data_IF_914044395652
#
_entry.id   IF_914044395652
#
_cell.length_a   1.000
_cell.length_b   1.000
_cell.length_c   1.000
_cell.angle_alpha   90.00
_cell.angle_beta   90.00
_cell.angle_gamma   90.00
#
_symmetry.space_group_name_H-M   'P 1'
#
loop_
_entity.id
_entity.type
_entity.pdbx_description
1 polymer ?
#
# COMPACT_ATOMS: atom_id res chain seq x y z
N UNK A 1 12.42 -5.22 5.35
CA UNK A 1 13.35 -4.63 6.25
C UNK A 1 13.55 -2.95 6.48
N UNK A 2 13.90 -3.08 7.69
CA UNK A 2 14.49 -1.67 7.76
C UNK A 2 12.89 -0.82 8.83
N UNK A 3 11.67 -1.00 8.43
CA UNK A 3 10.47 -0.27 8.47
C UNK A 3 9.42 -1.40 8.98
N UNK A 4 9.69 -1.92 10.44
CA UNK A 4 8.59 -3.17 10.62
C UNK A 4 7.43 -2.82 11.53
N UNK A 5 7.91 -1.65 12.55
CA UNK A 5 6.73 -1.20 12.91
C UNK A 5 6.04 -0.59 12.44
N UNK A 6 5.97 0.64 11.35
CA UNK A 6 5.51 1.17 10.28
C UNK A 6 4.62 0.13 9.20
N UNK A 7 5.04 -1.21 8.79
CA UNK A 7 4.49 -1.69 8.28
C UNK A 7 3.48 -3.06 9.08
N UNK A 8 3.81 -3.10 10.16
CA UNK A 8 2.56 -3.81 10.88
C UNK A 8 1.78 -3.17 11.50
N UNK A 9 1.35 -1.95 11.49
CA UNK A 9 0.80 -0.62 11.53
C UNK A 9 -0.20 -0.50 10.89
N UNK A 10 0.27 -0.52 9.75
CA UNK A 10 -0.44 -0.61 8.18
C UNK A 10 -1.20 -1.39 7.54
N UNK A 11 -0.49 -3.01 8.39
CA UNK A 11 -1.35 -4.21 8.12
C UNK A 11 -2.17 -4.66 9.22
N UNK A 12 -2.12 -3.93 10.52
CA UNK A 12 -3.63 -3.96 11.33
C UNK A 12 -4.43 -2.77 11.13
N UNK A 13 -3.96 -1.77 10.36
CA UNK A 13 -5.07 -1.22 9.80
C UNK A 13 -6.45 -1.55 8.86
N UNK A 14 -5.74 -2.72 7.75
CA UNK A 14 -6.22 -3.44 7.16
C UNK A 14 -7.34 -4.60 7.76
N UNK A 15 -6.74 -4.83 8.90
CA UNK A 15 -7.29 -6.17 9.53
C UNK A 15 -8.52 -5.59 10.35
N UNK A 16 -8.24 -4.47 11.28
CA UNK A 16 -9.19 -3.70 11.87
C UNK A 16 -10.45 -3.21 10.60
N UNK A 17 -10.17 -2.40 9.74
CA UNK A 17 -11.19 -1.92 8.91
C UNK A 17 -12.04 -3.32 8.36
N UNK A 18 -11.29 -4.57 7.88
CA UNK A 18 -12.43 -5.56 7.52
C UNK A 18 -13.26 -6.30 8.65
N UNK A 19 -12.58 -6.22 10.11
CA UNK A 19 -13.39 -6.38 11.36
C UNK A 19 -14.48 -5.24 10.83
N UNK A 20 -14.45 -4.11 11.38
CA UNK A 20 -15.14 -3.09 11.26
C UNK A 20 -16.43 -2.91 10.28
N UNK A 21 -15.61 -3.31 8.74
CA UNK A 21 -16.84 -3.75 7.80
C UNK A 21 -18.11 -5.06 8.51
N UNK A 22 -17.53 -5.69 8.75
CA UNK A 22 -18.44 -6.63 9.04
C UNK A 22 -18.80 -6.46 9.84
N UNK A 23 -18.95 -5.99 11.08
CA UNK A 23 -19.96 -5.29 12.25
C UNK A 23 -20.21 -4.52 12.17
N UNK A 24 -20.12 -3.80 11.05
CA UNK A 24 -21.46 -2.61 10.78
C UNK A 24 -22.34 -3.12 9.98
N UNK A 25 -21.92 -3.98 8.85
CA UNK A 25 -22.42 -4.31 7.55
C UNK A 25 -24.22 -4.24 7.79
N UNK A 26 -24.93 -4.28 9.17
CA UNK A 26 -26.39 -4.63 9.42
C UNK A 26 -26.40 -3.29 9.67
N UNK A 27 -26.07 -2.18 9.73
CA UNK A 27 -26.10 -0.79 9.93
C UNK A 27 -26.01 -0.26 8.25
N UNK A 28 -26.02 -1.05 7.16
CA UNK A 28 -25.48 0.00 5.83
C UNK A 28 -24.19 1.00 5.82
N UNK A 29 -23.38 0.80 7.04
CA UNK A 29 -22.25 1.74 7.25
C UNK A 29 -21.13 0.77 6.39
N UNK A 30 -20.83 1.64 5.58
CA UNK A 30 -19.18 1.03 4.48
C UNK A 30 -17.94 1.64 4.90
N UNK A 31 -17.11 0.76 5.19
CA UNK A 31 -15.96 1.15 5.54
C UNK A 31 -14.88 0.40 4.78
N UNK A 32 -13.85 1.39 4.59
CA UNK A 32 -12.91 1.24 3.31
C UNK A 32 -11.34 1.23 3.88
N UNK A 33 -10.36 0.40 3.70
CA UNK A 33 -8.93 0.76 3.40
C UNK A 33 -8.68 0.97 2.27
N UNK A 34 -7.77 2.45 2.33
CA UNK A 34 -7.16 3.17 1.15
C UNK A 34 -5.75 2.30 1.55
N UNK A 35 -5.25 1.70 0.09
CA UNK A 35 -3.84 1.70 0.46
C UNK A 35 -3.16 1.82 -0.55
N UNK A 36 -2.78 3.73 -0.73
CA UNK A 36 -2.09 3.70 -1.99
C UNK A 36 -0.68 3.49 -2.12
N UNK A 37 -0.31 3.49 -3.20
CA UNK A 37 1.79 4.10 -3.19
C UNK A 37 1.83 4.86 -2.93
N UNK A 38 2.72 5.89 -3.93
CA UNK A 38 3.22 7.02 -3.61
C UNK A 38 2.60 8.18 -3.89
N UNK A 39 1.96 8.64 -3.33
CA UNK A 39 1.49 10.27 -3.49
C UNK A 39 1.88 11.68 -3.91
N UNK A 40 1.49 12.04 -4.84
CA UNK A 40 2.77 13.69 -5.00
C UNK A 40 1.94 14.51 -3.90
N UNK A 41 2.77 14.53 -3.05
CA UNK A 41 2.60 15.31 -1.54
C UNK A 41 3.46 15.85 -1.23
N UNK A 42 3.70 17.04 -0.15
CA UNK A 42 4.88 17.42 0.99
C UNK A 42 4.99 16.09 2.04
N UNK A 43 4.51 15.43 2.00
CA UNK A 43 4.67 13.99 2.93
C UNK A 43 5.87 13.89 3.08
N UNK A 44 6.26 13.45 1.74
CA UNK A 44 7.59 12.85 1.56
C UNK A 44 8.60 13.44 1.49
N UNK A 45 8.51 14.82 1.74
CA UNK A 45 9.89 15.75 1.52
C UNK A 45 10.02 16.04 3.57
N UNK A 46 8.49 16.23 3.87
CA UNK A 46 8.71 16.34 5.33
C UNK A 46 8.88 14.97 6.57
N UNK A 47 8.82 13.62 5.37
CA UNK A 47 9.42 12.29 6.27
C UNK A 47 10.35 12.34 6.11
N UNK A 48 11.71 13.49 5.80
CA UNK A 48 12.78 12.96 5.29
C UNK A 48 13.00 12.09 3.56
N UNK A 49 12.42 11.38 3.43
CA UNK A 49 12.09 10.49 1.99
C UNK A 49 12.87 11.44 0.91
N UNK A 50 13.82 11.45 0.45
CA UNK A 50 13.97 11.57 -1.25
C UNK A 50 13.84 10.64 -1.79
N UNK A 51 12.40 11.35 -2.26
CA UNK A 51 11.68 10.56 -3.56
C UNK A 51 11.82 10.99 -4.93
N UNK A 52 12.29 10.35 -5.90
CA UNK A 52 12.16 10.65 -7.02
C UNK A 52 11.05 11.10 -7.99
N UNK A 53 10.63 12.23 -7.90
CA UNK A 53 9.05 12.23 -8.15
C UNK A 53 8.94 12.28 -9.80
N UNK A 54 9.96 11.65 -10.43
CA UNK A 54 10.19 11.88 -12.52
C UNK A 54 10.11 10.33 -12.39
N UNK A 55 10.06 9.48 -11.25
CA UNK A 55 9.81 8.11 -11.68
C UNK A 55 8.24 7.68 -12.23
N UNK A 56 8.18 7.32 -13.77
CA UNK A 56 6.96 7.13 -14.78
C UNK A 56 7.17 5.76 -14.85
N UNK A 57 5.73 5.37 -14.86
CA UNK A 57 5.48 3.60 -14.75
C UNK A 57 4.66 3.57 -13.74
N UNK A 58 4.41 2.04 -13.57
CA UNK A 58 3.38 1.69 -12.54
C UNK A 58 3.89 1.62 -11.49
N UNK A 59 4.49 2.28 -10.70
CA UNK A 59 5.11 2.67 -9.09
C UNK A 59 5.37 4.28 -9.05
N UNK A 60 5.04 4.93 -10.47
CA UNK A 60 4.55 6.68 -10.32
C UNK A 60 4.06 6.97 -9.40
N UNK A 61 4.51 8.50 -8.81
CA UNK A 61 3.69 9.21 -8.23
C UNK A 61 2.19 9.35 -8.89
N UNK A 62 1.19 9.28 -7.87
CA UNK A 62 -0.19 9.65 -8.26
C UNK A 62 -0.58 10.81 -7.59
N UNK A 63 -1.26 11.69 -8.42
CA UNK A 63 -1.99 13.07 -7.70
C UNK A 63 -3.29 12.69 -6.85
N UNK A 64 -3.29 12.94 -5.82
CA UNK A 64 -3.89 12.98 -4.91
C UNK A 64 -5.43 12.55 -4.71
N UNK A 65 -6.24 13.66 -5.79
CA UNK A 65 -7.00 13.69 -6.24
C UNK A 65 -7.84 12.25 -6.99
N UNK A 66 -6.68 11.90 -8.05
CA UNK A 66 -6.70 10.46 -8.50
C UNK A 66 -7.10 9.58 -7.39
N UNK A 67 -6.69 9.67 -6.07
CA UNK A 67 -6.62 8.22 -5.42
C UNK A 67 -7.88 8.33 -4.53
N UNK A 68 -8.09 9.42 -4.18
CA UNK A 68 -9.32 9.66 -3.62
C UNK A 68 -10.59 9.55 -4.86
N UNK A 69 -10.83 9.79 -6.05
CA UNK A 69 -11.61 9.59 -6.86
C UNK A 69 -11.84 8.05 -6.68
N UNK A 70 -10.72 7.46 -7.02
CA UNK A 70 -10.48 5.80 -7.43
C UNK A 70 -11.31 5.15 -6.00
N UNK A 71 -11.11 6.05 -5.38
CA UNK A 71 -11.59 5.00 -3.29
C UNK A 71 -12.96 5.22 -3.62
N UNK A 72 -13.34 6.79 -3.70
CA UNK A 72 -15.02 6.70 -3.94
C UNK A 72 -15.34 5.41 -4.87
N UNK A 73 -15.06 5.60 -5.77
CA UNK A 73 -15.86 4.44 -6.77
C UNK A 73 -15.49 3.06 -6.18
N UNK A 74 -14.58 2.36 -5.35
CA UNK A 74 -14.16 1.59 -4.92
C UNK A 74 -15.17 1.05 -4.01
N UNK A 75 -15.76 1.76 -3.00
CA UNK A 75 -16.30 2.63 -1.78
C UNK A 75 -17.84 1.86 -2.22
N UNK A 76 -18.70 2.76 -3.24
CA UNK A 76 -19.78 2.32 -4.14
C UNK A 76 -19.96 0.75 -4.60
N UNK A 77 -18.46 0.44 -4.72
CA UNK A 77 -18.90 -1.13 -5.14
C UNK A 77 -18.81 -2.16 -4.50
N UNK A 78 -18.65 -1.64 -2.93
CA UNK A 78 -18.27 -2.25 -1.46
C UNK A 78 -16.52 -2.99 -1.71
N UNK A 79 -16.09 -2.37 -1.91
CA UNK A 79 -14.38 -3.21 -2.06
C UNK A 79 -13.58 -2.37 -0.77
N UNK A 80 -13.88 -3.26 0.22
CA UNK A 80 -13.17 -2.79 1.66
C UNK A 80 -11.72 -2.45 1.58
N UNK A 81 -11.13 -2.87 0.63
CA UNK A 81 -9.48 -3.12 0.72
C UNK A 81 -9.02 -2.74 -0.76
N UNK A 82 -9.03 -0.96 -0.94
CA UNK A 82 -9.15 -0.28 -2.24
C UNK A 82 -7.65 0.00 -2.00
N UNK A 83 -7.09 -1.25 -3.52
CA UNK A 83 -5.43 -0.60 -3.85
C UNK A 83 -5.76 0.62 -5.01
N UNK A 84 -5.67 2.28 -5.25
CA UNK A 84 -5.68 3.03 -6.29
C UNK A 84 -4.81 2.80 -7.12
N UNK A 85 -3.73 2.29 -7.33
CA UNK A 85 -2.74 1.69 -7.66
C UNK A 85 -2.30 0.61 -8.38
N UNK A 86 -2.15 0.61 -9.98
CA UNK A 86 -1.64 -0.81 -11.10
C UNK A 86 -0.38 -1.49 -10.15
N UNK A 87 0.28 -0.94 -10.07
CA UNK A 87 1.61 -1.29 -9.79
C UNK A 87 1.28 -2.35 -8.06
N UNK A 88 0.84 -1.65 -7.14
CA UNK A 88 0.58 -2.19 -5.69
C UNK A 88 -1.14 -3.36 -6.24
N UNK A 89 -1.54 -3.08 -7.04
CA UNK A 89 -2.27 -4.27 -7.25
C UNK A 89 -2.09 -5.69 -7.41
N UNK A 90 -0.75 -5.36 -8.79
CA UNK A 90 0.13 -6.19 -8.86
C UNK A 90 1.01 -7.12 -7.89
N UNK A 91 1.79 -6.30 -7.17
CA UNK A 91 2.04 -7.07 -6.05
C UNK A 91 1.73 -7.29 -4.93
N UNK A 92 0.07 -7.03 -4.70
CA UNK A 92 -0.74 -7.69 -3.80
C UNK A 92 -1.20 -8.57 -4.29
N UNK A 93 -1.09 -9.32 -5.60
CA UNK A 93 -1.72 -10.60 -6.38
C UNK A 93 -0.39 -11.48 -6.36
N UNK A 94 0.59 -10.23 -6.76
CA UNK A 94 1.85 -11.18 -6.72
C UNK A 94 2.30 -12.22 -5.32
N UNK A 95 2.28 -11.19 -4.00
CA UNK A 95 2.07 -11.92 -2.29
C UNK A 95 1.37 -12.82 -2.16
N UNK A 96 -0.40 -12.80 -2.60
CA UNK A 96 -0.87 -13.88 -2.62
C UNK A 96 -0.77 -15.21 -2.95
N UNK A 97 0.13 -15.11 -4.18
CA UNK A 97 0.16 -16.20 -5.07
C UNK A 97 1.56 -16.52 -4.63
N UNK A 98 2.67 -16.26 -4.28
CA UNK A 98 3.82 -16.15 -3.98
C UNK A 98 4.02 -17.22 -2.93
N UNK A 99 4.86 -18.81 -2.91
CA UNK A 99 4.81 -19.41 -1.99
C UNK A 99 6.35 -18.36 -0.98
N UNK A 100 6.04 -18.71 0.34
CA UNK A 100 6.87 -17.82 1.51
C UNK A 100 7.76 -18.18 1.18
N UNK A 101 8.65 -18.98 1.33
CA UNK A 101 10.30 -19.74 0.98
C UNK A 101 10.53 -18.94 0.08
N UNK A 102 9.68 -18.12 -1.14
CA UNK A 102 9.99 -17.73 -1.91
C UNK A 102 10.45 -16.01 -1.85
N UNK A 103 8.96 -15.38 -1.43
CA UNK A 103 8.85 -14.21 -0.58
C UNK A 103 10.04 -13.93 0.35
N UNK A 104 10.59 -14.62 0.98
CA UNK A 104 11.09 -14.46 2.13
C UNK A 104 13.27 -14.13 1.29
N UNK A 105 13.12 -15.18 0.13
CA UNK A 105 14.39 -14.70 -0.17
C UNK A 105 14.29 -13.24 -1.60
N UNK A 106 13.11 -13.19 -1.89
CA UNK A 106 13.15 -12.09 -2.56
C UNK A 106 13.10 -10.71 -1.28
N UNK A 107 12.58 -10.99 -0.54
CA UNK A 107 12.51 -9.52 0.59
C UNK A 107 14.02 -9.60 1.55
N UNK A 108 14.62 -10.76 1.38
CA UNK A 108 16.20 -10.95 1.86
C UNK A 108 16.97 -10.12 1.14
N UNK A 109 16.90 -10.22 -0.53
CA UNK A 109 17.81 -9.71 -1.51
C UNK A 109 17.72 -8.27 -1.61
N UNK A 110 16.27 -7.68 -1.43
CA UNK A 110 15.96 -6.05 -1.12
C UNK A 110 16.61 -5.57 0.20
N UNK A 111 16.95 -6.38 1.17
CA UNK A 111 17.77 -5.91 1.86
C UNK A 111 19.10 -5.77 2.11
N UNK A 112 20.18 -6.66 0.92
CA UNK A 112 21.36 -7.02 0.49
C UNK A 112 21.74 -6.11 0.02
N UNK A 113 21.37 -5.38 -1.17
CA UNK A 113 21.33 -4.30 -1.97
C UNK A 113 20.91 -2.81 -1.54
N UNK A 114 20.29 -2.69 -0.58
CA UNK A 114 20.12 -1.86 0.42
C UNK A 114 21.45 -1.18 1.40
N UNK A 115 22.30 -1.80 1.20
CA UNK A 115 23.00 -1.88 2.45
C UNK A 115 24.63 -2.25 1.61
N UNK A 116 24.62 -2.61 0.42
CA UNK A 116 25.53 -2.58 -0.60
C UNK A 116 26.06 -1.10 -0.81
N UNK A 117 24.77 0.11 -0.73
CA UNK A 117 24.65 1.37 -1.12
C UNK A 117 25.44 2.51 0.23
N UNK A 118 25.47 1.90 1.23
CA UNK A 118 26.60 2.90 2.14
C UNK A 118 27.51 1.77 3.36
N UNK A 119 28.24 1.25 2.47
CA UNK A 119 29.77 1.44 2.87
C UNK A 119 30.91 1.51 1.74
#
# INVERSE_FOLDING_TARGET
PKNVVYSSSKLYIINFTEGLHMELADYDIKVQAVCPGFIDSDFHSRAGMSVDKTRKGIFGFQQPGDVVNRAMMALKKNIVVCVPDKGGKLIRLIGKYMPRKMFYKFASGFSENATAKHV
#
